data_IF_503952303143
#
_entry.id   IF_503952303143
#
_cell.length_a   1.000
_cell.length_b   1.000
_cell.length_c   1.000
_cell.angle_alpha   90.00
_cell.angle_beta   90.00
_cell.angle_gamma   90.00
#
_symmetry.space_group_name_H-M   'P 1'
#
loop_
_entity.id
_entity.type
_entity.pdbx_description
1 polymer ?
#
# COMPACT_ATOMS: atom_id res chain seq x y z
N UNK A 1 5.17 -13.93 -1.19
CA UNK A 1 5.36 -12.09 -1.06
C UNK A 1 4.75 -11.19 -0.30
N UNK A 2 5.77 -10.57 0.37
CA UNK A 2 5.67 -9.92 0.94
C UNK A 2 5.02 -8.60 1.20
N UNK A 3 5.12 -7.94 2.03
CA UNK A 3 4.93 -6.09 2.11
C UNK A 3 6.54 -5.27 1.89
N UNK A 4 6.54 -4.82 0.85
CA UNK A 4 5.22 -4.00 0.08
C UNK A 4 4.80 -4.31 -1.26
N UNK A 5 5.47 -5.44 -1.84
CA UNK A 5 4.91 -5.89 -2.95
C UNK A 5 3.49 -6.01 -3.39
N UNK A 6 2.77 -6.87 -2.49
CA UNK A 6 1.66 -7.59 -2.58
C UNK A 6 0.89 -6.62 -2.24
N UNK A 7 0.74 -5.61 -1.75
CA UNK A 7 -0.35 -4.72 -1.98
C UNK A 7 -0.36 -3.92 -3.03
N UNK A 8 0.13 -3.21 -4.23
CA UNK A 8 -0.16 -3.12 -5.53
C UNK A 8 -1.01 -3.91 -6.32
N UNK A 9 -0.63 -5.23 -5.76
CA UNK A 9 -1.03 -6.45 -6.50
C UNK A 9 -2.50 -6.65 -5.60
N UNK A 10 -2.79 -7.22 -4.86
CA UNK A 10 -4.09 -6.97 -4.12
C UNK A 10 -4.90 -5.71 -4.54
N UNK A 11 -4.62 -4.99 -4.54
CA UNK A 11 -5.39 -3.49 -4.77
C UNK A 11 -5.93 -3.89 -6.65
N UNK A 12 -5.57 -4.39 -7.15
CA UNK A 12 -5.52 -4.80 -8.99
C UNK A 12 -6.61 -6.10 -9.29
N UNK A 13 -6.69 -6.87 -8.02
CA UNK A 13 -7.71 -7.99 -7.96
C UNK A 13 -8.60 -7.51 -8.45
N UNK A 14 -9.57 -8.45 -9.29
CA UNK A 14 -10.68 -7.87 -9.82
C UNK A 14 -11.49 -9.56 -9.93
N UNK A 15 -11.51 -10.44 -8.56
CA UNK A 15 -11.90 -11.56 -8.25
C UNK A 15 -11.92 -11.94 -6.73
N UNK A 16 -12.77 -12.46 -6.32
CA UNK A 16 -12.26 -12.65 -4.60
C UNK A 16 -11.61 -13.69 -4.85
N UNK A 17 -10.48 -13.51 -3.88
CA UNK A 17 -9.48 -14.26 -3.47
C UNK A 17 -9.51 -15.08 -2.56
N UNK A 18 -11.43 -14.82 -1.83
CA UNK A 18 -11.40 -16.19 -0.82
C UNK A 18 -11.37 -17.53 -1.89
N UNK A 19 -12.08 -17.19 -2.80
CA UNK A 19 -12.59 -18.45 -3.53
C UNK A 19 -11.71 -19.28 -4.14
N UNK A 20 -10.32 -18.46 -4.27
CA UNK A 20 -9.21 -18.68 -4.74
C UNK A 20 -8.38 -19.69 -4.07
N UNK A 21 -8.55 -19.31 -2.86
CA UNK A 21 -7.69 -19.34 -1.51
C UNK A 21 -8.54 -21.00 -1.13
N UNK A 22 -10.24 -21.18 -1.33
CA UNK A 22 -10.44 -22.26 -0.73
C UNK A 22 -10.36 -23.42 -1.82
N UNK A 23 -10.48 -23.25 -3.45
CA UNK A 23 -9.84 -23.98 -4.55
C UNK A 23 -8.64 -24.27 -4.60
N UNK A 24 -7.74 -23.62 -4.24
CA UNK A 24 -6.34 -24.09 -3.59
C UNK A 24 -6.63 -25.35 -2.59
N UNK A 25 -7.35 -25.03 -1.15
CA UNK A 25 -7.00 -25.66 -0.51
C UNK A 25 -7.61 -27.42 -0.97
N UNK A 26 -8.44 -26.97 -1.69
CA UNK A 26 -9.60 -28.25 -1.92
C UNK A 26 -8.76 -29.41 -3.05
N UNK A 27 -7.80 -28.87 -4.02
CA UNK A 27 -7.18 -28.93 -5.10
C UNK A 27 -8.08 -28.96 -6.03
N UNK A 28 -9.32 -27.95 -5.93
CA UNK A 28 -9.91 -27.55 -6.99
C UNK A 28 -10.01 -25.82 -8.11
N UNK A 29 -8.19 -25.66 -7.91
CA UNK A 29 -8.09 -24.62 -8.24
C UNK A 29 -8.58 -24.41 -9.91
N UNK A 30 -8.56 -25.36 -10.60
CA UNK A 30 -8.44 -25.59 -12.53
C UNK A 30 -9.86 -25.31 -12.54
N UNK A 31 -10.93 -25.70 -11.73
CA UNK A 31 -12.08 -25.00 -11.97
C UNK A 31 -12.57 -23.88 -12.14
N UNK A 32 -11.64 -22.83 -11.67
CA UNK A 32 -12.10 -21.78 -11.49
C UNK A 32 -11.68 -20.97 -12.62
N UNK A 33 -12.31 -19.75 -12.78
CA UNK A 33 -12.04 -19.18 -14.05
C UNK A 33 -10.53 -18.25 -14.18
N UNK A 34 -10.10 -17.90 -15.16
CA UNK A 34 -8.77 -17.60 -15.08
C UNK A 34 -8.67 -16.23 -13.91
N UNK A 35 -8.08 -15.30 -13.78
CA UNK A 35 -7.83 -14.51 -12.59
C UNK A 35 -8.09 -13.01 -13.26
N UNK A 36 -9.18 -12.28 -13.33
CA UNK A 36 -9.48 -11.10 -13.33
C UNK A 36 -8.80 -9.67 -13.05
N UNK A 37 -8.17 -9.25 -13.18
CA UNK A 37 -7.53 -8.10 -12.88
C UNK A 37 -8.28 -6.06 -13.67
N UNK A 38 -8.39 -5.51 -12.80
CA UNK A 38 -8.58 -3.90 -12.89
C UNK A 38 -7.48 -3.82 -14.24
N UNK A 39 -8.02 -2.74 -15.18
CA UNK A 39 -6.94 -2.67 -16.51
C UNK A 39 -6.35 -1.50 -15.48
N UNK A 40 -6.62 -0.75 -14.56
CA UNK A 40 -5.75 0.26 -13.65
C UNK A 40 -4.32 -0.21 -13.50
N UNK A 41 -3.39 1.39 -13.24
CA UNK A 41 -2.32 0.51 -12.49
C UNK A 41 -2.14 0.99 -11.20
N UNK A 42 -1.61 0.35 -10.60
CA UNK A 42 -0.92 0.40 -9.06
C UNK A 42 0.20 0.98 -8.99
N UNK A 43 0.49 1.68 -7.32
CA UNK A 43 1.67 2.24 -7.14
C UNK A 43 1.64 1.97 -5.45
N UNK A 44 2.53 1.39 -4.69
CA UNK A 44 2.75 1.35 -3.92
C UNK A 44 3.74 2.31 -2.92
N UNK A 45 3.95 3.10 -2.46
CA UNK A 45 5.00 3.52 -1.47
C UNK A 45 4.62 3.50 0.10
N UNK A 46 6.13 3.41 0.35
CA UNK A 46 5.71 2.91 2.08
C UNK A 46 6.89 3.95 3.09
N UNK A 47 5.69 4.11 3.49
CA UNK A 47 5.80 5.17 5.06
C UNK A 47 7.05 4.90 6.19
N UNK A 48 8.24 5.40 5.93
CA UNK A 48 8.68 4.62 7.33
C UNK A 48 9.30 5.52 8.34
N UNK A 49 9.93 4.72 9.65
CA UNK A 49 10.02 5.72 10.46
C UNK A 49 11.51 5.97 10.22
N UNK A 50 12.19 7.12 10.62
CA UNK A 50 13.49 7.51 10.07
C UNK A 50 14.52 6.91 10.93
N UNK A 51 15.83 6.95 10.43
CA UNK A 51 16.70 6.16 10.84
C UNK A 51 16.59 4.77 10.69
N UNK A 52 15.13 4.32 10.14
CA UNK A 52 15.08 3.04 9.54
C UNK A 52 16.46 3.07 7.95
N UNK A 53 16.94 1.71 7.67
CA UNK A 53 16.84 0.24 8.87
C UNK A 53 17.68 0.48 9.65
N UNK A 54 18.17 1.28 10.29
CA UNK A 54 18.83 0.99 11.58
C UNK A 54 18.00 1.76 12.75
N UNK A 55 18.77 2.12 13.96
CA UNK A 55 17.92 2.87 15.18
C UNK A 55 16.79 3.54 14.48
N UNK A 56 15.11 3.53 15.02
CA UNK A 56 14.35 4.51 14.55
C UNK A 56 13.58 4.69 15.98
N UNK A 57 12.93 5.68 16.28
CA UNK A 57 12.13 6.22 16.81
C UNK A 57 10.82 5.25 16.52
N UNK A 58 9.83 5.25 17.87
CA UNK A 58 8.69 4.34 18.11
C UNK A 58 7.56 5.77 18.93
N UNK A 59 6.37 5.37 18.96
CA UNK A 59 5.46 6.00 19.22
C UNK A 59 4.83 7.76 19.08
N UNK A 60 5.39 7.57 17.86
CA UNK A 60 4.98 9.03 16.94
C UNK A 60 3.81 8.63 16.43
N UNK A 61 2.56 9.95 16.95
CA UNK A 61 1.05 10.19 16.66
C UNK A 61 1.24 10.13 14.98
N UNK A 62 0.01 9.33 14.30
CA UNK A 62 -0.17 8.85 13.07
C UNK A 62 -1.58 9.67 13.10
N UNK A 63 -1.56 10.65 11.75
CA UNK A 63 -3.20 11.29 11.63
C UNK A 63 -3.11 11.49 10.45
N UNK A 64 -4.59 12.34 9.80
CA UNK A 64 -4.51 12.57 8.06
C UNK A 64 -5.12 11.50 7.30
N UNK A 65 -5.73 10.26 7.93
CA UNK A 65 -6.32 9.20 7.44
C UNK A 65 -7.41 9.11 6.54
N UNK A 66 -8.39 10.44 7.71
CA UNK A 66 -10.05 10.99 7.04
C UNK A 66 -9.56 11.41 5.75
N UNK A 67 -8.36 12.71 5.69
CA UNK A 67 -8.12 12.99 4.24
C UNK A 67 -8.09 12.46 3.20
N UNK A 68 -7.43 10.95 3.33
CA UNK A 68 -7.24 10.33 2.16
C UNK A 68 -8.28 9.76 1.29
N UNK A 69 -8.55 10.72 -0.32
CA UNK A 69 -9.74 10.11 -1.03
C UNK A 69 -9.65 8.30 -1.12
N UNK A 70 -11.26 8.03 -1.50
CA UNK A 70 -11.35 6.48 -2.71
C UNK A 70 -10.46 6.03 -3.48
N UNK A 71 -9.75 6.83 -3.87
CA UNK A 71 -8.59 6.34 -4.67
C UNK A 71 -7.18 5.87 -4.31
N UNK A 72 -7.21 5.90 -2.76
CA UNK A 72 -5.83 5.41 -2.05
C UNK A 72 -6.37 4.64 -0.94
N UNK A 73 -5.83 3.43 -0.91
CA UNK A 73 -5.68 2.88 0.92
C UNK A 73 -4.46 2.51 1.55
N UNK A 74 -4.43 2.79 2.72
CA UNK A 74 -3.66 2.68 3.54
C UNK A 74 -3.33 1.47 4.16
N UNK A 75 -2.58 0.32 3.91
CA UNK A 75 -1.65 -0.47 4.61
C UNK A 75 -1.45 -0.05 5.88
N UNK A 76 -1.80 -0.81 7.27
CA UNK A 76 -0.73 -0.73 8.38
C UNK A 76 -0.10 -1.78 8.43
N UNK A 77 1.61 -1.33 8.57
CA UNK A 77 2.59 -2.41 8.92
C UNK A 77 2.51 -2.30 10.26
N UNK A 78 4.10 -1.47 10.67
CA UNK A 78 4.30 -1.17 11.88
C UNK A 78 3.87 -0.06 12.32
N UNK A 79 2.28 -0.33 12.75
CA UNK A 79 1.64 0.74 13.74
C UNK A 79 0.93 0.12 14.81
N UNK A 80 0.85 0.83 15.88
CA UNK A 80 -0.03 0.10 17.01
C UNK A 80 -1.58 0.78 17.24
N UNK A 81 -2.28 1.00 18.01
CA UNK A 81 -3.37 1.18 18.39
C UNK A 81 -3.13 1.92 19.70
N UNK A 82 -3.47 3.35 20.63
CA UNK A 82 -3.60 3.32 21.27
C UNK A 82 -4.56 4.36 22.32
N UNK A 83 -5.66 3.51 22.36
CA UNK A 83 -7.20 4.76 22.63
C UNK A 83 -7.13 4.88 21.28
N UNK A 84 -7.86 5.81 20.65
CA UNK A 84 -8.40 6.33 19.79
C UNK A 84 -7.07 6.49 18.61
N UNK A 85 -5.73 6.51 18.90
CA UNK A 85 -4.47 6.84 18.27
C UNK A 85 -4.23 5.91 17.47
N UNK A 86 -3.89 6.83 16.67
CA UNK A 86 -2.54 5.34 15.35
C UNK A 86 -1.16 5.54 16.38
N UNK A 87 -0.46 4.97 16.24
CA UNK A 87 1.14 5.42 16.87
C UNK A 87 1.99 4.02 15.82
N UNK A 88 3.54 4.85 15.08
CA UNK A 88 4.38 4.07 15.01
C UNK A 88 4.85 2.84 15.78
N UNK A 89 5.11 1.75 15.09
CA UNK A 89 5.50 0.70 15.99
C UNK A 89 6.71 -0.34 15.69
N UNK A 90 7.36 0.46 14.79
CA UNK A 90 8.11 -0.82 13.37
C UNK A 90 8.89 0.01 12.44
N UNK A 91 10.10 -0.49 12.17
CA UNK A 91 10.68 0.74 10.82
C UNK A 91 9.53 1.43 9.08
N UNK A 92 9.12 0.05 9.02
CA UNK A 92 8.29 0.10 7.82
C UNK A 92 6.56 0.36 8.85
N UNK A 93 5.89 1.29 8.24
CA UNK A 93 5.02 2.10 9.14
C UNK A 93 3.90 1.73 7.90
N UNK A 94 3.61 2.78 7.30
CA UNK A 94 2.34 2.45 6.44
C UNK A 94 2.95 2.22 5.17
N UNK A 95 2.06 1.28 4.42
CA UNK A 95 1.98 0.91 2.52
C UNK A 95 0.97 2.07 2.09
N UNK A 96 0.88 2.79 0.95
CA UNK A 96 0.37 4.19 0.85
C UNK A 96 0.16 3.67 -0.68
N UNK A 97 -1.38 2.86 -1.06
CA UNK A 97 -1.25 2.24 -2.63
C UNK A 97 -2.48 3.09 -3.05
N UNK A 98 -2.34 3.75 -4.27
CA UNK A 98 -3.09 4.46 -4.98
C UNK A 98 -3.41 3.66 -6.56
N UNK A 99 -4.48 3.28 -6.75
CA UNK A 99 -5.37 3.26 -7.96
C UNK A 99 -4.79 4.63 -9.46
N UNK A 100 -4.65 4.38 -10.71
CA UNK A 100 -4.97 4.89 -11.46
C UNK A 100 -4.94 4.31 -13.27
N UNK A 101 -5.54 5.53 -13.75
CA UNK A 101 -6.26 4.69 -15.09
C UNK A 101 -5.01 4.41 -15.91
N UNK A 102 -3.48 5.27 -15.47
CA UNK A 102 -2.09 5.15 -16.06
C UNK A 102 -1.11 4.96 -15.01
N UNK A 103 0.01 4.39 -15.26
CA UNK A 103 0.77 4.27 -14.33
C UNK A 103 1.30 5.90 -13.99
N UNK A 104 1.32 7.13 -14.33
CA UNK A 104 0.91 8.27 -14.38
C UNK A 104 0.49 8.91 -13.16
N UNK A 105 -0.88 8.53 -13.52
CA UNK A 105 -1.72 9.01 -12.70
C UNK A 105 -1.99 8.26 -11.66
N UNK A 106 -1.27 6.87 -11.26
CA UNK A 106 -0.76 5.45 -9.84
C UNK A 106 -0.20 6.73 -9.52
N UNK A 107 0.55 6.77 -9.36
CA UNK A 107 2.34 7.69 -9.03
C UNK A 107 1.42 9.18 -8.45
N UNK A 108 0.84 9.98 -8.91
CA UNK A 108 0.41 11.31 -9.13
C UNK A 108 0.05 10.97 -7.34
N UNK A 109 -0.97 9.92 -7.47
CA UNK A 109 -2.67 9.74 -6.96
C UNK A 109 -2.11 9.16 -5.40
N UNK A 110 -0.44 8.11 -5.24
CA UNK A 110 -0.03 7.59 -4.23
C UNK A 110 0.71 9.01 -3.73
N UNK A 111 1.29 9.94 -3.93
CA UNK A 111 1.75 11.00 -4.00
C UNK A 111 1.10 11.92 -2.94
N UNK A 112 -0.33 12.31 -3.46
CA UNK A 112 -0.76 13.18 -3.25
C UNK A 112 -1.63 12.19 -1.81
N UNK A 113 -1.85 11.20 -2.09
CA UNK A 113 -2.49 10.30 -0.28
C UNK A 113 -1.91 10.50 0.88
N UNK A 114 -0.55 10.57 0.34
CA UNK A 114 1.14 10.32 1.27
C UNK A 114 0.92 11.90 1.90
N UNK A 115 0.46 12.92 0.94
CA UNK A 115 0.61 14.17 1.58
C UNK A 115 -0.18 14.82 2.44
N UNK A 116 -1.26 13.51 2.75
CA UNK A 116 -2.19 13.84 3.89
C UNK A 116 -1.74 13.09 4.79
N UNK A 117 -1.15 12.14 5.27
CA UNK A 117 -0.58 11.74 6.57
C UNK A 117 0.13 12.18 7.12
N UNK A 118 0.02 12.81 8.30
CA UNK A 118 0.90 13.75 9.30
C UNK A 118 1.32 12.56 10.17
N UNK A 119 2.83 12.94 10.63
CA UNK A 119 3.20 12.10 11.98
C UNK A 119 5.06 12.51 11.58
N UNK A 120 5.75 12.48 12.75
CA UNK A 120 6.89 12.99 13.32
C UNK A 120 8.09 12.33 11.79
N UNK A 121 7.59 10.86 11.70
CA UNK A 121 8.72 10.20 10.65
C UNK A 121 7.76 10.27 8.95
N UNK A 122 7.85 11.18 8.26
CA UNK A 122 7.17 10.91 7.15
C UNK A 122 8.65 10.06 5.99
N UNK A 123 9.08 9.59 6.44
CA UNK A 123 10.62 8.90 5.24
C UNK A 123 9.65 8.08 4.35
N UNK A 124 9.91 8.67 2.96
CA UNK A 124 9.28 8.14 1.67
C UNK A 124 10.77 8.36 0.58
N UNK A 125 10.64 7.09 -0.19
CA UNK A 125 11.37 7.67 -1.37
C UNK A 125 10.18 8.93 -2.33
N UNK A 126 10.57 9.36 -3.34
CA UNK A 126 10.10 10.47 -3.95
C UNK A 126 9.92 9.38 -5.62
N UNK A 127 10.86 8.82 -6.19
CA UNK A 127 10.67 8.28 -7.48
C UNK A 127 10.58 6.81 -7.87
N UNK A 128 9.16 6.33 -6.77
CA UNK A 128 8.50 5.02 -7.09
C UNK A 128 8.20 5.10 -7.96
N UNK A 129 8.44 3.89 -8.69
CA UNK A 129 7.46 4.01 -10.22
C UNK A 129 7.85 4.66 -11.77
N UNK A 130 8.49 5.87 -11.12
CA UNK A 130 9.17 6.34 -12.38
C UNK A 130 10.14 6.38 -13.27
N UNK A 131 10.70 5.14 -12.91
CA UNK A 131 11.68 4.58 -14.18
C UNK A 131 10.67 3.36 -14.75
N UNK A 132 9.10 3.15 -14.46
CA UNK A 132 8.34 2.24 -15.27
C UNK A 132 8.03 3.63 -16.41
N UNK A 133 7.62 4.51 -16.28
CA UNK A 133 7.64 5.70 -17.47
C UNK A 133 8.27 5.86 -18.11
N UNK A 134 9.40 5.35 -18.33
CA UNK A 134 10.54 5.10 -19.58
C UNK A 134 10.25 3.87 -19.96
N UNK A 135 9.28 3.06 -20.18
CA UNK A 135 8.95 1.68 -20.82
C UNK A 135 7.65 1.24 -20.73
N UNK A 136 7.17 2.55 -21.52
CA UNK A 136 5.50 2.65 -21.80
C UNK A 136 5.66 3.20 -23.08
#
# INVERSE_FOLDING_TARGET
MGDPECQPIVMRMDFDLYDYLVASVDGTLSSLPPASWKLQSAVCVVLASNGYPNSYSKDDEITGFDSISNGAIVFHAGTKKSGEKILSNGGRVLGVTALGDSLESAITNAYAAIEKITGSQKYNRTDIGKKGLSYL
#
